data_IF_535685452833
#
_entry.id   IF_535685452833
#
_cell.length_a   1.000
_cell.length_b   1.000
_cell.length_c   1.000
_cell.angle_alpha   90.00
_cell.angle_beta   90.00
_cell.angle_gamma   90.00
#
_symmetry.space_group_name_H-M   'P 1'
#
loop_
_entity.id
_entity.type
_entity.pdbx_description
1 polymer ?
#
# COMPACT_ATOMS: atom_id res chain seq x y z
N UNK A 1 -43.66 20.61 14.39
CA UNK A 1 -42.81 20.92 15.65
C UNK A 1 -42.11 22.34 15.15
N UNK A 2 -42.42 23.61 15.65
CA UNK A 2 -41.87 24.35 14.81
C UNK A 2 -40.48 25.08 15.47
N UNK A 3 -39.98 25.48 14.44
CA UNK A 3 -38.46 26.06 15.11
C UNK A 3 -38.66 27.40 14.38
N UNK A 4 -38.51 28.24 15.27
CA UNK A 4 -38.03 29.94 15.83
C UNK A 4 -36.81 29.87 15.72
N UNK A 5 -36.19 30.72 14.43
CA UNK A 5 -34.84 31.12 14.80
C UNK A 5 -34.57 32.38 14.23
N UNK A 6 -34.12 33.51 15.19
CA UNK A 6 -33.55 34.57 14.94
C UNK A 6 -32.34 34.58 16.30
N UNK A 7 -31.59 35.73 15.23
CA UNK A 7 -30.52 36.60 14.16
C UNK A 7 -29.51 36.79 14.70
N UNK A 8 -28.41 37.34 14.04
CA UNK A 8 -27.08 37.33 14.09
C UNK A 8 -27.15 38.96 15.51
N UNK A 9 -25.78 38.70 15.71
CA UNK A 9 -25.26 39.94 15.81
C UNK A 9 -23.36 39.65 15.44
N UNK A 10 -22.59 39.90 14.14
CA UNK A 10 -21.23 40.28 13.82
C UNK A 10 -20.48 41.12 14.68
N UNK A 11 -19.38 40.59 15.81
CA UNK A 11 -18.77 42.32 16.02
C UNK A 11 -17.36 41.43 14.77
N UNK A 12 -17.21 42.87 14.56
CA UNK A 12 -16.69 43.12 13.29
C UNK A 12 -14.68 43.38 14.07
N UNK A 13 -13.96 43.80 12.47
CA UNK A 13 -12.20 43.88 13.32
C UNK A 13 -12.41 45.45 13.46
N UNK A 14 -10.82 45.16 14.18
CA UNK A 14 -10.54 46.47 14.75
C UNK A 14 -9.19 46.36 13.95
N UNK A 15 -8.92 47.16 12.98
CA UNK A 15 -7.94 47.78 12.10
C UNK A 15 -7.14 48.47 13.19
N UNK A 16 -6.31 48.21 12.66
CA UNK A 16 -4.52 48.95 13.46
C UNK A 16 -3.83 48.19 14.91
N UNK A 17 -2.89 47.39 14.49
CA UNK A 17 -1.62 47.34 14.89
C UNK A 17 -0.86 47.28 14.10
N UNK A 18 0.11 47.50 13.13
CA UNK A 18 1.04 48.19 12.68
C UNK A 18 1.91 46.91 12.63
N UNK A 19 1.81 46.11 11.26
CA UNK A 19 3.24 45.79 10.68
C UNK A 19 4.39 46.04 10.63
N UNK A 20 5.02 45.94 11.95
CA UNK A 20 6.92 46.26 11.58
C UNK A 20 7.58 45.27 10.19
N UNK A 21 7.89 45.75 9.36
CA UNK A 21 8.90 44.78 8.29
C UNK A 21 9.49 44.20 8.87
N UNK A 22 9.90 42.70 8.24
CA UNK A 22 11.28 42.29 7.97
C UNK A 22 11.73 41.42 6.34
N UNK A 23 12.18 42.52 5.47
CA UNK A 23 11.89 41.69 4.48
C UNK A 23 12.78 40.60 4.54
N UNK A 24 12.32 39.51 3.79
CA UNK A 24 13.01 38.49 3.39
C UNK A 24 12.31 37.20 2.42
N UNK A 25 12.61 37.23 0.91
CA UNK A 25 12.85 37.02 0.03
C UNK A 25 12.40 35.29 0.38
N UNK A 26 11.79 34.69 -1.06
CA UNK A 26 11.45 33.23 -0.97
C UNK A 26 10.70 32.36 -0.30
N UNK A 27 9.92 31.16 -1.26
CA UNK A 27 9.57 29.73 -1.67
C UNK A 27 8.56 29.78 -0.66
N UNK A 28 7.64 29.09 -1.73
CA UNK A 28 6.86 27.90 -1.31
C UNK A 28 6.20 27.29 -0.31
N UNK A 29 4.88 26.70 -0.87
CA UNK A 29 3.73 26.23 0.68
C UNK A 29 5.28 24.98 0.58
N UNK A 30 4.64 24.61 2.00
CA UNK A 30 5.06 22.78 2.18
C UNK A 30 5.69 22.85 4.02
N UNK A 31 4.17 22.26 4.51
CA UNK A 31 4.36 21.35 5.84
C UNK A 31 5.35 20.57 6.18
N UNK A 32 6.69 20.64 6.48
CA UNK A 32 7.41 20.20 7.14
C UNK A 32 8.39 20.39 8.10
N UNK A 33 8.08 19.96 9.92
CA UNK A 33 9.26 20.24 10.91
C UNK A 33 10.29 19.82 10.15
N UNK A 34 11.47 20.48 10.07
CA UNK A 34 12.72 20.70 10.37
C UNK A 34 13.09 19.64 11.38
N UNK A 35 14.11 18.13 11.22
CA UNK A 35 14.75 17.88 12.15
C UNK A 35 15.85 17.93 11.34
N UNK A 36 17.13 18.84 11.99
CA UNK A 36 18.59 18.92 11.73
C UNK A 36 18.99 17.57 12.41
N UNK A 37 19.81 16.82 11.41
CA UNK A 37 20.61 16.04 11.31
C UNK A 37 21.27 15.47 10.46
N UNK A 38 22.71 16.34 9.87
CA UNK A 38 23.62 16.10 9.11
C UNK A 38 24.44 14.27 9.48
N UNK A 39 24.59 13.80 8.64
CA UNK A 39 25.57 13.20 8.23
C UNK A 39 25.41 12.00 7.49
N UNK A 40 26.26 12.16 6.24
CA UNK A 40 25.97 10.79 5.96
C UNK A 40 27.24 9.84 5.22
N UNK A 41 26.91 8.85 5.91
CA UNK A 41 28.12 7.71 5.05
C UNK A 41 27.01 6.14 5.77
N UNK A 42 26.61 5.48 4.69
CA UNK A 42 26.31 3.71 5.14
C UNK A 42 25.62 3.61 6.15
N UNK A 43 24.35 4.09 5.87
CA UNK A 43 22.78 3.82 6.41
C UNK A 43 22.24 2.44 5.83
N UNK A 44 22.06 0.99 6.12
CA UNK A 44 21.19 0.29 5.42
C UNK A 44 19.56 0.80 5.43
N UNK A 45 18.45 0.08 5.00
CA UNK A 45 17.10 0.81 4.77
C UNK A 45 16.72 0.91 6.44
N UNK A 46 16.24 1.52 6.89
CA UNK A 46 15.32 1.33 7.66
C UNK A 46 14.17 0.43 8.29
N UNK A 47 13.65 -0.32 9.58
CA UNK A 47 13.00 -1.20 9.43
C UNK A 47 11.95 -0.62 8.68
N UNK A 48 11.06 0.25 9.06
CA UNK A 48 9.89 0.46 8.39
C UNK A 48 9.88 -0.05 6.54
N UNK A 49 11.30 0.60 6.33
CA UNK A 49 11.22 0.64 4.67
C UNK A 49 11.45 -0.78 4.27
N UNK A 50 12.15 -1.72 4.85
CA UNK A 50 12.65 -3.07 4.47
C UNK A 50 10.95 -3.71 4.82
N UNK A 51 10.16 -3.23 5.75
CA UNK A 51 8.45 -3.54 5.90
C UNK A 51 8.13 -3.49 4.51
N UNK A 52 7.80 -2.27 3.82
CA UNK A 52 7.32 -1.14 2.92
C UNK A 52 7.80 -2.41 1.86
N UNK A 53 9.00 -2.19 1.54
CA UNK A 53 9.83 -3.17 0.41
C UNK A 53 9.30 -4.65 0.11
N UNK A 54 9.51 -5.04 1.26
CA UNK A 54 8.70 -6.67 1.15
C UNK A 54 7.61 -6.94 1.10
N UNK A 55 6.78 -5.67 2.02
CA UNK A 55 4.74 -5.69 1.92
C UNK A 55 5.34 -5.83 0.41
N UNK A 56 5.36 -4.67 -0.60
CA UNK A 56 5.16 -4.95 -2.08
C UNK A 56 5.86 -5.63 -2.61
N UNK A 57 6.90 -6.02 -2.35
CA UNK A 57 7.22 -7.16 -3.70
C UNK A 57 6.54 -8.65 -3.08
N UNK A 58 5.87 -8.98 -2.07
CA UNK A 58 5.07 -10.01 -1.99
C UNK A 58 3.37 -9.88 -2.37
N UNK A 59 3.11 -8.65 -2.37
CA UNK A 59 1.93 -8.42 -3.34
C UNK A 59 2.15 -8.29 -4.90
N UNK A 60 3.22 -8.01 -5.05
CA UNK A 60 3.87 -8.39 -6.62
C UNK A 60 3.41 -9.76 -7.07
N UNK A 61 4.42 -10.67 -6.32
CA UNK A 61 4.58 -12.07 -6.61
C UNK A 61 2.83 -12.57 -6.08
N UNK A 62 1.97 -12.16 -5.74
CA UNK A 62 0.37 -12.26 -6.07
C UNK A 62 -0.59 -11.84 -7.02
N UNK A 63 0.05 -10.65 -7.46
CA UNK A 63 -0.58 -10.18 -9.06
C UNK A 63 0.45 -11.39 -10.10
N UNK A 64 1.16 -11.54 -10.13
CA UNK A 64 1.56 -12.84 -10.76
C UNK A 64 0.92 -14.08 -10.80
N UNK A 65 0.46 -14.37 -9.60
CA UNK A 65 -0.60 -15.47 -9.49
C UNK A 65 -1.92 -15.55 -9.77
N UNK A 66 -2.47 -14.24 -9.54
CA UNK A 66 -3.70 -13.74 -10.54
C UNK A 66 -3.60 -13.48 -11.90
N UNK A 67 -2.53 -13.39 -12.41
CA UNK A 67 -2.17 -13.18 -13.59
C UNK A 67 -2.31 -14.61 -14.78
N UNK A 68 -1.26 -15.89 -13.88
CA UNK A 68 -0.94 -17.02 -14.40
C UNK A 68 -2.61 -17.56 -14.45
N UNK A 69 -3.44 -17.41 -13.05
CA UNK A 69 -4.55 -18.11 -13.08
C UNK A 69 -5.59 -17.49 -14.07
N UNK A 70 -5.58 -16.08 -14.65
CA UNK A 70 -6.48 -15.51 -15.54
C UNK A 70 -5.95 -15.94 -16.80
N UNK A 71 -4.65 -16.27 -17.04
CA UNK A 71 -4.29 -16.95 -18.08
C UNK A 71 -4.63 -18.27 -18.73
N UNK A 72 -4.47 -19.42 -17.32
CA UNK A 72 -5.35 -20.58 -17.62
C UNK A 72 -6.09 -20.36 -17.61
N UNK A 73 -7.15 -20.33 -17.08
CA UNK A 73 -9.11 -19.66 -17.25
C UNK A 73 -9.84 -18.86 -17.28
N UNK A 74 -9.76 -18.08 -18.76
CA UNK A 74 -10.20 -17.19 -19.18
C UNK A 74 -11.81 -16.90 -18.51
N UNK A 75 -12.45 -18.00 -18.36
CA UNK A 75 -13.60 -18.11 -17.98
C UNK A 75 -13.87 -16.88 -16.38
N UNK A 76 -12.83 -17.41 -15.45
CA UNK A 76 -12.48 -16.60 -14.32
C UNK A 76 -12.20 -14.95 -14.42
N UNK A 77 -11.77 -14.59 -15.57
CA UNK A 77 -11.41 -13.26 -15.70
C UNK A 77 -12.71 -12.23 -15.70
N UNK A 78 -13.68 -12.41 -15.38
CA UNK A 78 -14.56 -11.83 -15.30
C UNK A 78 -14.35 -11.51 -13.52
N UNK A 79 -14.32 -12.15 -12.64
CA UNK A 79 -14.07 -12.44 -11.24
C UNK A 79 -12.65 -11.78 -10.71
N UNK A 80 -11.64 -12.55 -11.02
CA UNK A 80 -10.74 -12.49 -10.80
C UNK A 80 -9.44 -10.84 -11.42
N UNK A 81 -10.46 -9.99 -12.43
CA UNK A 81 -9.58 -8.88 -12.94
C UNK A 81 -9.78 -7.96 -11.51
N UNK A 82 -11.29 -7.72 -11.03
CA UNK A 82 -11.15 -6.54 -10.13
C UNK A 82 -10.34 -6.83 -8.51
N UNK A 83 -10.48 -8.01 -7.95
CA UNK A 83 -9.68 -8.59 -6.99
C UNK A 83 -7.83 -8.24 -7.76
N UNK A 84 -7.65 -8.19 -8.48
CA UNK A 84 -6.15 -8.08 -9.11
C UNK A 84 -5.57 -6.92 -9.17
N UNK A 85 -6.73 -5.51 -9.71
CA UNK A 85 -6.74 -4.68 -9.75
C UNK A 85 -6.61 -3.77 -8.31
N UNK A 86 -7.29 -4.40 -7.79
CA UNK A 86 -7.22 -4.17 -5.85
C UNK A 86 -5.41 -4.61 -5.20
N UNK A 87 -5.00 -6.06 -5.91
CA UNK A 87 -3.81 -6.55 -5.33
C UNK A 87 -2.75 -5.49 -6.07
N UNK A 88 -3.29 -5.22 -7.10
CA UNK A 88 -1.99 -4.08 -7.69
C UNK A 88 -2.15 -2.96 -7.16
N UNK A 89 -2.98 -1.72 -6.43
CA UNK A 89 -3.08 -0.96 -5.86
C UNK A 89 -2.38 -1.28 -4.19
N UNK A 90 -2.80 -2.56 -3.83
CA UNK A 90 -1.98 -2.52 -2.50
C UNK A 90 -0.04 -2.62 -3.06
N UNK A 91 0.19 -2.70 -4.11
CA UNK A 91 1.54 -2.94 -3.92
C UNK A 91 1.63 -1.40 -4.83
N UNK A 92 1.14 -0.22 -5.01
CA UNK A 92 1.12 1.46 -4.96
C UNK A 92 1.49 1.50 -3.91
N UNK A 93 0.71 1.37 -2.85
CA UNK A 93 0.86 1.22 -1.60
C UNK A 93 1.55 1.71 -0.86
N UNK A 94 2.14 0.40 -0.29
CA UNK A 94 3.36 0.17 -0.14
C UNK A 94 4.31 0.97 -0.66
N UNK A 95 4.77 1.44 -2.29
CA UNK A 95 5.75 2.16 -2.32
C UNK A 95 6.00 1.47 -4.08
N UNK A 96 5.67 0.27 -4.30
CA UNK A 96 5.99 -0.24 -5.61
C UNK A 96 5.80 0.33 -6.93
N UNK A 97 5.03 1.52 -6.83
CA UNK A 97 5.33 2.91 -7.95
C UNK A 97 5.87 3.88 -8.24
N UNK A 98 6.47 4.30 -6.81
CA UNK A 98 7.20 5.57 -6.70
C UNK A 98 8.88 5.25 -6.87
N UNK A 99 9.56 4.85 -7.86
CA UNK A 99 10.53 5.11 -8.51
C UNK A 99 10.64 6.50 -8.28
N UNK A 100 11.28 7.06 -6.82
CA UNK A 100 12.55 8.30 -6.79
C UNK A 100 14.00 7.69 -7.60
N UNK A 101 14.09 8.21 -8.35
CA UNK A 101 15.06 8.58 -8.91
C UNK A 101 16.04 8.50 -8.06
N UNK A 102 17.20 7.89 -7.65
CA UNK A 102 19.12 7.76 -7.24
C UNK A 102 19.08 6.47 -6.88
N UNK A 103 19.30 5.34 -7.42
CA UNK A 103 20.00 4.75 -6.81
C UNK A 103 20.63 3.94 -8.14
N UNK A 104 21.85 4.36 -8.58
CA UNK A 104 22.62 3.14 -9.53
C UNK A 104 22.90 1.87 -8.75
N UNK A 105 21.93 1.06 -9.57
CA UNK A 105 21.85 -0.52 -8.51
C UNK A 105 22.80 -0.98 -9.70
N UNK A 106 23.78 -1.50 -9.35
CA UNK A 106 25.04 -2.15 -9.74
C UNK A 106 24.62 -3.88 -9.81
N UNK A 107 24.69 -4.29 -10.99
CA UNK A 107 23.70 -5.68 -11.05
C UNK A 107 24.82 -7.11 -10.67
N UNK A 108 24.98 -6.96 -9.22
CA UNK A 108 25.43 -8.32 -8.43
C UNK A 108 24.46 -8.81 -7.77
N UNK A 109 23.08 -9.18 -8.27
CA UNK A 109 22.94 -10.00 -7.70
C UNK A 109 22.49 -11.53 -7.72
N UNK A 110 22.99 -12.47 -7.15
CA UNK A 110 22.86 -13.89 -8.06
C UNK A 110 21.90 -14.46 -7.96
N UNK A 111 21.07 -15.53 -8.89
CA UNK A 111 20.00 -15.55 -9.08
C UNK A 111 19.58 -16.27 -7.86
N UNK A 112 19.00 -15.92 -7.06
CA UNK A 112 18.23 -16.69 -5.74
C UNK A 112 17.11 -17.54 -6.18
N UNK A 113 17.51 -18.85 -5.99
CA UNK A 113 16.67 -19.68 -6.81
C UNK A 113 15.03 -19.32 -6.61
N UNK A 114 14.29 -18.95 -8.20
CA UNK A 114 13.00 -19.21 -8.21
C UNK A 114 12.53 -19.95 -8.08
N UNK A 115 11.77 -20.14 -7.22
CA UNK A 115 10.98 -21.55 -6.83
C UNK A 115 9.65 -21.32 -7.99
N UNK A 116 9.87 -22.22 -8.91
CA UNK A 116 9.33 -21.90 -10.43
C UNK A 116 7.91 -22.25 -9.82
N UNK A 117 6.51 -21.00 -10.51
CA UNK A 117 5.59 -21.16 -9.84
C UNK A 117 5.17 -22.17 -9.76
N UNK A 118 4.42 -22.98 -8.72
CA UNK A 118 3.59 -24.45 -9.27
C UNK A 118 2.42 -24.19 -10.03
N UNK A 119 2.52 -25.25 -11.22
CA UNK A 119 1.56 -25.06 -12.02
C UNK A 119 0.26 -24.69 -12.18
N UNK A 120 -0.64 -24.08 -12.41
CA UNK A 120 -1.87 -23.65 -12.02
C UNK A 120 -2.64 -25.07 -12.25
N UNK A 121 -3.32 -25.06 -11.15
CA UNK A 121 -4.58 -26.34 -11.28
C UNK A 121 -5.05 -26.45 -12.89
N UNK A 122 -5.70 -27.17 -13.67
CA UNK A 122 -6.01 -27.49 -14.49
C UNK A 122 -7.53 -27.50 -14.09
N UNK A 123 -8.06 -27.67 -12.82
CA UNK A 123 -9.74 -27.44 -12.62
C UNK A 123 -10.07 -26.28 -11.97
N UNK A 124 -11.12 -25.38 -12.57
CA UNK A 124 -10.98 -23.88 -12.26
C UNK A 124 -11.20 -24.13 -10.83
N UNK A 125 -12.05 -24.73 -10.23
CA UNK A 125 -12.28 -24.43 -8.54
C UNK A 125 -10.91 -25.05 -7.53
N UNK A 126 -10.20 -26.10 -7.91
CA UNK A 126 -8.70 -25.99 -7.48
C UNK A 126 -7.67 -24.73 -7.74
N UNK A 127 -7.78 -24.11 -8.43
CA UNK A 127 -7.42 -22.62 -9.13
C UNK A 127 -7.46 -21.41 -7.95
N UNK A 128 -8.67 -21.43 -7.80
CA UNK A 128 -9.01 -20.90 -6.92
C UNK A 128 -9.36 -20.94 -5.58
N UNK A 129 -9.23 -21.99 -5.06
CA UNK A 129 -9.26 -22.71 -3.60
C UNK A 129 -7.80 -22.29 -3.38
N UNK A 130 -6.75 -22.28 -4.17
CA UNK A 130 -4.95 -22.04 -3.96
C UNK A 130 -4.70 -20.56 -4.43
N UNK A 131 -5.45 -20.16 -5.13
CA UNK A 131 -5.46 -18.74 -4.93
C UNK A 131 -5.76 -17.83 -3.70
N UNK A 132 -7.13 -18.92 -3.08
CA UNK A 132 -7.44 -17.87 -1.83
C UNK A 132 -7.11 -18.32 -0.42
N UNK A 133 -6.03 -19.39 -0.35
CA UNK A 133 -4.82 -20.05 0.42
C UNK A 133 -3.70 -18.92 0.12
N UNK A 134 -3.63 -18.81 -0.74
CA UNK A 134 -2.59 -17.47 -1.46
C UNK A 134 -2.91 -15.91 -0.91
N UNK A 135 -4.03 -16.00 -0.80
CA UNK A 135 -4.44 -14.27 -0.28
C UNK A 135 -4.47 -14.62 0.92
N UNK A 136 -4.82 -15.67 1.94
CA UNK A 136 -4.96 -15.97 3.58
C UNK A 136 -3.71 -15.54 3.63
N UNK A 137 -2.65 -16.54 3.24
CA UNK A 137 -1.26 -16.96 3.84
C UNK A 137 -0.49 -15.36 3.76
N UNK A 138 -1.13 -14.46 2.81
CA UNK A 138 -0.32 -13.35 2.90
C UNK A 138 -1.01 -12.27 3.67
N UNK A 139 -2.29 -12.04 3.55
CA UNK A 139 -3.10 -11.64 4.65
C UNK A 139 -2.41 -11.81 6.40
N UNK A 140 -2.31 -13.20 6.76
CA UNK A 140 -1.64 -13.87 7.74
C UNK A 140 -0.35 -13.23 7.86
N UNK A 141 0.65 -13.49 7.51
CA UNK A 141 1.90 -12.99 7.16
C UNK A 141 1.80 -11.18 7.28
N UNK A 142 1.39 -10.09 6.40
CA UNK A 142 0.87 -9.00 7.45
C UNK A 142 0.21 -8.87 8.68
N UNK A 143 -0.69 -9.66 8.98
CA UNK A 143 -1.15 -9.36 10.30
C UNK A 143 0.02 -9.36 11.28
N UNK A 144 1.09 -10.29 10.97
CA UNK A 144 1.99 -10.48 12.11
C UNK A 144 3.22 -9.82 12.11
N UNK A 145 3.32 -9.46 10.69
CA UNK A 145 4.59 -8.31 10.32
C UNK A 145 4.14 -6.58 10.74
N UNK A 146 2.65 -6.40 10.95
CA UNK A 146 2.57 -5.23 11.47
C UNK A 146 2.99 -4.74 12.90
N UNK A 147 2.95 -5.72 13.64
CA UNK A 147 3.16 -5.73 14.53
C UNK A 147 4.99 -5.44 14.98
N UNK A 148 5.69 -5.57 13.81
CA UNK A 148 7.20 -4.78 14.20
C UNK A 148 7.31 -3.58 13.41
N UNK A 149 5.89 -2.59 13.08
CA UNK A 149 6.20 -1.64 12.49
C UNK A 149 5.14 -0.39 13.21
N UNK A 150 6.11 0.85 13.35
CA UNK A 150 4.80 1.66 14.50
C UNK A 150 3.98 2.54 13.06
N UNK A 151 2.94 2.66 13.82
CA UNK A 151 1.90 4.05 13.55
C UNK A 151 1.59 4.04 12.19
N UNK A 152 1.16 4.90 11.10
CA UNK A 152 0.76 4.74 9.86
C UNK A 152 0.96 3.60 9.36
N UNK A 153 1.90 3.11 9.38
CA UNK A 153 2.63 1.47 8.38
C UNK A 153 1.47 0.41 9.05
N UNK A 154 1.77 0.41 10.25
CA UNK A 154 1.13 -0.87 10.86
C UNK A 154 -0.29 -0.47 10.39
N UNK A 155 -1.15 0.81 10.64
CA UNK A 155 -2.41 0.68 10.01
C UNK A 155 -2.68 0.52 8.86
N UNK A 156 -1.63 0.79 8.06
CA UNK A 156 -1.63 0.34 6.48
C UNK A 156 -1.51 -1.34 6.17
N UNK A 157 -0.52 -1.75 6.75
CA UNK A 157 -0.78 -3.09 6.87
C UNK A 157 -2.19 -4.09 7.60
N UNK A 158 -2.60 -3.16 8.26
CA UNK A 158 -3.90 -3.82 8.89
C UNK A 158 -5.07 -4.27 7.58
N UNK A 159 -5.03 -2.84 7.14
CA UNK A 159 -5.87 -2.60 5.98
C UNK A 159 -5.61 -3.57 4.92
N UNK A 160 -4.99 -3.70 4.78
CA UNK A 160 -4.75 -4.37 3.55
C UNK A 160 -4.97 -5.97 3.82
N UNK A 161 -3.93 -6.39 4.95
CA UNK A 161 -4.41 -8.05 5.34
C UNK A 161 -6.20 -8.01 5.55
N UNK A 162 -7.01 -7.29 5.87
CA UNK A 162 -8.11 -7.19 5.96
C UNK A 162 -8.81 -7.28 4.90
N UNK A 163 -8.56 -6.64 3.63
CA UNK A 163 -8.73 -6.58 2.30
C UNK A 163 -8.42 -8.02 1.56
N UNK A 164 -7.50 -8.43 1.63
CA UNK A 164 -6.51 -9.75 1.23
C UNK A 164 -7.49 -10.92 2.26
N UNK A 165 -7.79 -10.69 3.26
CA UNK A 165 -8.87 -11.97 3.97
C UNK A 165 -10.49 -11.48 2.92
N UNK A 166 -10.99 -10.80 2.97
CA UNK A 166 -11.69 -10.50 2.01
C UNK A 166 -11.76 -10.99 0.67
N UNK A 167 -10.92 -10.55 0.01
CA UNK A 167 -10.40 -11.55 -1.51
C UNK A 167 -10.44 -13.15 -0.95
N UNK A 168 -9.69 -13.45 -0.01
CA UNK A 168 -9.66 -15.08 -0.05
C UNK A 168 -11.24 -15.52 0.15
N UNK A 169 -12.51 -14.68 1.03
CA UNK A 169 -13.52 -15.14 1.45
C UNK A 169 -14.25 -15.08 -0.19
N UNK A 170 -14.67 -14.41 -1.61
CA UNK A 170 -14.66 -13.77 -2.10
C UNK A 170 -14.05 -14.92 -3.23
N UNK A 171 -13.04 -15.49 -3.07
CA UNK A 171 -12.49 -16.34 -3.98
C UNK A 171 -12.90 -17.77 -3.69
N UNK A 172 -13.09 -18.44 -2.63
CA UNK A 172 -13.82 -19.80 -1.52
C UNK A 172 -15.43 -19.52 -2.30
N UNK A 173 -16.45 -18.54 -2.28
CA UNK A 173 -17.06 -18.42 -2.88
C UNK A 173 -17.69 -18.69 -4.23
N UNK A 174 -16.53 -18.16 -5.08
CA UNK A 174 -16.70 -18.62 -6.46
C UNK A 174 -16.03 -20.26 -6.68
N UNK A 175 -15.30 -20.86 -5.86
CA UNK A 175 -15.08 -21.93 -6.10
C UNK A 175 -16.06 -22.98 -5.55
N UNK A 176 -17.19 -22.45 -5.18
CA UNK A 176 -18.72 -23.39 -4.65
C UNK A 176 -19.22 -23.80 -5.76
#
# INVERSE_FOLDING_TARGET
MSFTVPSRTPSGPRRRSLLVGAAGAGLLVGCSAGGEGSDAAGGGPSVVEKARARAAKDSGGLVERYDAVIAAHPDLAALLTPLRAEVVRHVQAFGGGKGTATASASPSGSPSASASPSPVPADPKAALTELAAAERKLADGRAKALLEVPGEVARLMASVAAAGAGHAYLLVEGAK
#
